data_IF_999661280500
#
_entry.id   IF_999661280500
#
_cell.length_a   1.000
_cell.length_b   1.000
_cell.length_c   1.000
_cell.angle_alpha   90.00
_cell.angle_beta   90.00
_cell.angle_gamma   90.00
#
_symmetry.space_group_name_H-M   'P 1'
#
loop_
_entity.id
_entity.type
_entity.pdbx_description
1 polymer ?
#
# COMPACT_ATOMS: atom_id res chain seq x y z
N UNK A 1 -28.20 -5.86 -43.31
CA UNK A 1 -27.87 -6.34 -41.61
C UNK A 1 -26.59 -5.68 -41.33
N UNK A 2 -26.83 -4.34 -40.80
CA UNK A 2 -25.39 -3.99 -39.95
C UNK A 2 -24.95 -4.38 -38.72
N UNK A 3 -23.78 -5.05 -39.14
CA UNK A 3 -22.84 -5.70 -37.59
C UNK A 3 -22.66 -4.24 -36.69
N UNK A 4 -23.39 -4.62 -35.40
CA UNK A 4 -23.21 -3.93 -34.44
C UNK A 4 -21.62 -3.23 -34.37
N UNK A 5 -21.27 -2.07 -34.45
CA UNK A 5 -20.35 -1.57 -34.24
C UNK A 5 -19.42 -1.53 -32.79
N UNK A 6 -18.90 -2.79 -33.38
CA UNK A 6 -18.07 -2.87 -31.86
C UNK A 6 -17.32 -1.46 -31.06
N UNK A 7 -17.63 -1.07 -30.27
CA UNK A 7 -17.55 -0.43 -28.71
C UNK A 7 -15.85 0.08 -28.94
N UNK A 8 -16.23 1.29 -29.29
CA UNK A 8 -14.28 2.19 -29.68
C UNK A 8 -13.91 1.76 -28.35
N UNK A 9 -12.58 1.30 -28.19
CA UNK A 9 -11.51 0.90 -27.22
C UNK A 9 -11.64 2.51 -26.21
N UNK A 10 -12.07 2.39 -25.24
CA UNK A 10 -11.99 3.98 -24.65
C UNK A 10 -10.20 4.31 -24.69
N UNK A 11 -9.84 5.41 -24.03
CA UNK A 11 -8.31 5.93 -23.83
C UNK A 11 -7.93 5.81 -22.75
N UNK A 12 -6.39 5.69 -22.16
CA UNK A 12 -5.87 6.09 -21.62
C UNK A 12 -6.45 6.83 -20.66
N UNK A 13 -7.00 7.97 -20.72
CA UNK A 13 -7.11 9.25 -20.31
C UNK A 13 -8.72 9.29 -20.05
N UNK A 14 -9.54 8.61 -20.77
CA UNK A 14 -11.07 8.06 -20.85
C UNK A 14 -11.19 7.25 -19.38
N UNK A 15 -10.51 6.33 -19.45
CA UNK A 15 -10.33 4.82 -18.37
C UNK A 15 -10.26 5.72 -16.93
N UNK A 16 -8.76 6.42 -16.98
CA UNK A 16 -8.96 7.33 -15.75
C UNK A 16 -9.54 8.34 -15.29
N UNK A 17 -10.49 9.28 -16.66
CA UNK A 17 -11.24 9.94 -16.06
C UNK A 17 -13.07 9.03 -15.01
N UNK A 18 -13.13 8.29 -16.11
CA UNK A 18 -14.23 7.35 -15.29
C UNK A 18 -14.00 6.58 -13.80
N UNK A 19 -12.80 6.41 -14.00
CA UNK A 19 -12.90 5.69 -12.59
C UNK A 19 -12.35 7.10 -11.19
N UNK A 20 -12.00 8.02 -12.06
CA UNK A 20 -12.01 9.53 -11.07
C UNK A 20 -13.75 9.74 -10.66
N UNK A 21 -14.33 9.59 -11.43
CA UNK A 21 -15.72 10.01 -11.42
C UNK A 21 -16.48 8.77 -10.48
N UNK A 22 -16.13 7.58 -10.95
CA UNK A 22 -17.44 6.14 -10.03
C UNK A 22 -16.45 6.63 -9.10
N UNK A 23 -15.44 6.81 -8.46
CA UNK A 23 -15.08 6.49 -6.71
C UNK A 23 -14.86 7.83 -6.79
N UNK A 24 -15.56 8.60 -7.18
CA UNK A 24 -15.09 10.36 -6.36
C UNK A 24 -14.04 10.99 -5.82
N UNK A 25 -13.15 10.02 -6.26
CA UNK A 25 -11.23 9.90 -6.50
C UNK A 25 -10.94 11.51 -6.45
N UNK A 26 -9.96 12.02 -5.92
CA UNK A 26 -9.43 13.27 -6.45
C UNK A 26 -8.22 13.19 -7.42
N UNK A 27 -7.87 12.12 -7.65
CA UNK A 27 -6.63 11.89 -8.34
C UNK A 27 -6.54 10.11 -8.66
N UNK A 28 -6.59 9.58 -9.79
CA UNK A 28 -6.00 8.66 -10.38
C UNK A 28 -4.79 8.77 -10.43
N UNK A 29 -3.65 7.60 -9.41
CA UNK A 29 -2.56 7.45 -9.56
C UNK A 29 -1.90 6.70 -10.62
N UNK A 30 -0.84 7.12 -11.59
CA UNK A 30 -0.48 6.25 -12.77
C UNK A 30 0.53 5.32 -12.15
N UNK A 31 0.89 5.04 -11.04
CA UNK A 31 1.01 3.85 -10.02
C UNK A 31 2.06 2.77 -11.10
N UNK A 32 1.40 2.79 -12.34
CA UNK A 32 1.45 1.98 -13.50
C UNK A 32 2.93 2.64 -14.02
N UNK A 33 3.44 3.71 -14.12
CA UNK A 33 4.39 3.85 -14.83
C UNK A 33 5.60 3.20 -13.75
N UNK A 34 5.60 3.10 -12.66
CA UNK A 34 6.23 2.26 -11.58
C UNK A 34 6.21 1.00 -12.17
N UNK A 35 7.19 -0.13 -12.15
CA UNK A 35 7.22 -1.73 -12.43
C UNK A 35 6.70 -1.68 -13.50
N UNK A 36 6.22 -1.02 -14.28
CA UNK A 36 6.06 -1.25 -16.18
C UNK A 36 7.31 -1.06 -17.22
N UNK A 37 8.42 -0.96 -16.38
CA UNK A 37 9.81 -0.81 -17.49
C UNK A 37 10.78 -2.26 -16.38
N UNK A 38 11.45 -2.51 -17.85
CA UNK A 38 11.88 -3.67 -17.65
C UNK A 38 13.42 -3.43 -16.33
N UNK A 39 13.74 -2.10 -16.45
CA UNK A 39 14.50 -1.80 -14.99
C UNK A 39 14.15 -2.20 -13.51
N UNK A 40 12.66 -2.15 -13.89
CA UNK A 40 11.76 -2.09 -12.35
C UNK A 40 11.47 -3.80 -11.86
N UNK A 41 11.79 -4.75 -13.10
CA UNK A 41 11.33 -5.90 -13.03
C UNK A 41 11.26 -6.81 -11.82
N UNK A 42 12.53 -6.53 -11.10
CA UNK A 42 12.74 -6.80 -9.85
C UNK A 42 11.35 -6.43 -8.82
N UNK A 43 11.50 -5.51 -8.95
CA UNK A 43 10.65 -4.67 -8.02
C UNK A 43 9.23 -5.32 -8.13
N UNK A 44 8.60 -4.94 -9.56
CA UNK A 44 7.41 -5.92 -10.00
C UNK A 44 7.46 -7.34 -8.99
N UNK A 45 8.26 -7.84 -9.79
CA UNK A 45 7.92 -10.06 -9.43
C UNK A 45 8.35 -9.69 -7.53
N UNK A 46 9.21 -8.84 -7.16
CA UNK A 46 9.02 -9.23 -5.41
C UNK A 46 7.52 -8.14 -4.61
N UNK A 47 6.93 -8.02 -5.77
CA UNK A 47 5.46 -7.36 -4.59
C UNK A 47 4.51 -8.33 -5.49
N UNK A 48 4.76 -9.22 -6.49
CA UNK A 48 3.49 -9.85 -7.06
C UNK A 48 3.83 -11.37 -6.43
N UNK A 49 5.21 -11.74 -5.50
CA UNK A 49 5.37 -12.93 -5.09
C UNK A 49 5.18 -12.72 -3.42
N UNK A 50 5.46 -11.38 -3.09
CA UNK A 50 4.98 -11.18 -1.36
C UNK A 50 3.71 -10.95 -1.63
N UNK A 51 2.86 -10.41 -2.22
CA UNK A 51 1.25 -10.09 -2.28
C UNK A 51 1.14 -11.69 -2.09
N UNK A 52 0.98 -12.90 -3.22
CA UNK A 52 0.32 -13.80 -3.76
C UNK A 52 0.85 -14.90 -2.05
N UNK A 53 1.62 -15.31 -1.63
CA UNK A 53 2.16 -15.76 -0.50
C UNK A 53 1.39 -14.85 0.99
N UNK A 54 1.13 -14.04 1.01
CA UNK A 54 0.04 -13.17 1.84
C UNK A 54 -0.93 -13.05 1.41
N UNK A 55 -1.84 -13.26 0.81
CA UNK A 55 -3.18 -13.63 -0.18
C UNK A 55 -3.47 -12.28 -0.65
N UNK A 56 -3.17 -11.26 -0.79
CA UNK A 56 -3.28 -9.99 -1.60
C UNK A 56 -3.20 -10.31 -3.13
N UNK A 57 -4.09 -9.28 -3.39
CA UNK A 57 -4.51 -9.25 -4.85
C UNK A 57 -3.16 -8.29 -5.66
N UNK A 58 -2.10 -8.74 -6.67
CA UNK A 58 -0.89 -8.32 -6.49
C UNK A 58 -0.95 -6.81 -6.79
N UNK A 59 -1.75 -6.31 -7.80
CA UNK A 59 -2.38 -4.95 -8.37
C UNK A 59 -2.58 -4.30 -7.46
N UNK A 60 -3.51 -4.67 -5.89
CA UNK A 60 -3.75 -4.34 -5.18
C UNK A 60 -2.60 -3.78 -4.32
N UNK A 61 -1.96 -4.17 -3.60
CA UNK A 61 -0.66 -4.58 -2.95
C UNK A 61 0.09 -3.89 -3.29
N UNK A 62 0.78 -3.65 -4.65
CA UNK A 62 1.57 -2.75 -5.37
C UNK A 62 1.01 -1.45 -5.18
N UNK A 63 -0.63 -0.88 -5.54
CA UNK A 63 -1.10 0.47 -5.24
C UNK A 63 -0.96 0.96 -4.05
N UNK A 64 -0.64 0.28 -2.79
CA UNK A 64 -0.64 0.81 -1.36
C UNK A 64 0.64 1.22 -1.37
N UNK A 65 1.52 0.12 -1.43
CA UNK A 65 3.25 0.25 -1.29
C UNK A 65 4.01 1.59 -2.02
N UNK A 66 3.64 1.37 -3.23
CA UNK A 66 4.21 2.67 -4.44
C UNK A 66 3.51 3.98 -4.10
N UNK A 67 2.08 4.07 -3.38
CA UNK A 67 1.90 5.15 -3.39
C UNK A 67 2.18 5.71 -1.65
N UNK A 68 2.52 4.97 -0.56
CA UNK A 68 3.40 5.23 0.36
C UNK A 68 4.51 5.58 0.88
N UNK A 69 5.40 4.95 0.14
CA UNK A 69 6.27 5.49 -0.24
C UNK A 69 7.40 4.91 -1.13
N UNK A 70 7.58 3.64 -1.54
CA UNK A 70 8.06 2.92 -2.29
C UNK A 70 8.68 3.42 -3.63
N UNK A 71 7.37 4.39 -4.71
CA UNK A 71 7.30 4.84 -5.44
C UNK A 71 8.45 6.09 -5.95
N UNK A 72 7.49 7.04 -4.92
CA UNK A 72 8.33 8.42 -4.89
C UNK A 72 9.72 8.85 -4.34
N UNK A 73 9.51 7.53 -3.15
CA UNK A 73 11.02 7.93 -2.66
C UNK A 73 11.93 6.71 -2.85
N UNK A 74 11.84 5.42 -3.43
CA UNK A 74 12.53 4.96 -3.95
C UNK A 74 12.75 4.68 -5.84
N UNK A 75 12.17 3.81 -5.99
CA UNK A 75 11.64 4.07 -7.80
C UNK A 75 11.68 5.15 -8.45
N UNK A 76 11.35 6.79 -8.48
CA UNK A 76 11.46 7.83 -8.46
C UNK A 76 13.04 8.21 -9.03
N UNK A 77 14.09 7.73 -8.07
CA UNK A 77 15.83 8.05 -7.92
C UNK A 77 16.11 7.36 -8.60
N UNK A 78 17.06 7.93 -10.00
CA UNK A 78 17.90 7.69 -10.62
C UNK A 78 19.00 6.64 -9.65
N UNK A 79 19.65 7.79 -8.54
CA UNK A 79 20.38 7.18 -8.00
C UNK A 79 20.24 5.70 -7.32
N UNK A 80 19.07 5.19 -7.18
CA UNK A 80 18.90 3.53 -6.50
C UNK A 80 18.66 2.54 -8.22
N UNK A 81 19.29 2.92 -8.63
CA UNK A 81 19.63 2.20 -9.81
C UNK A 81 21.38 2.04 -10.41
N UNK A 82 21.31 0.91 -10.91
CA UNK A 82 23.36 0.31 -11.42
C UNK A 82 22.86 0.13 -12.65
N UNK A 83 23.99 -0.03 -13.06
CA UNK A 83 24.22 -0.81 -14.47
C UNK A 83 24.92 -2.38 -14.29
N UNK A 84 23.69 -3.41 -14.63
CA UNK A 84 24.41 -4.76 -14.28
C UNK A 84 25.47 -5.28 -15.05
N UNK A 85 25.76 -6.55 -14.75
CA UNK A 85 26.87 -6.87 -15.61
C UNK A 85 27.21 -7.45 -17.42
N UNK A 86 25.61 -6.77 -17.91
CA UNK A 86 25.19 -7.06 -19.00
C UNK A 86 24.64 -5.65 -19.50
N UNK A 87 25.25 -4.61 -18.68
CA UNK A 87 25.37 -3.44 -19.21
C UNK A 87 24.01 -2.82 -18.83
N UNK A 88 22.65 -3.32 -18.73
CA UNK A 88 20.93 -2.91 -18.35
C UNK A 88 21.31 -2.19 -17.51
N UNK A 89 20.31 -1.04 -17.35
CA UNK A 89 20.06 -0.68 -15.86
C UNK A 89 18.77 -1.21 -15.39
N UNK A 90 19.82 -1.23 -13.95
CA UNK A 90 18.56 -1.91 -12.77
C UNK A 90 18.50 -1.33 -11.40
N UNK A 91 17.07 -1.22 -11.27
CA UNK A 91 16.69 -0.81 -9.84
C UNK A 91 17.63 -1.56 -8.98
N UNK A 92 18.25 -1.55 -7.79
CA UNK A 92 19.19 -1.58 -6.55
C UNK A 92 17.82 -2.98 -5.66
N UNK A 93 18.60 -3.84 -4.96
CA UNK A 93 18.07 -4.37 -3.80
C UNK A 93 19.13 -4.77 -2.58
N UNK A 94 20.42 -3.87 -2.95
CA UNK A 94 21.71 -4.15 -2.09
C UNK A 94 21.72 -3.31 -0.65
N UNK A 95 20.58 -2.06 -1.17
CA UNK A 95 20.67 -0.75 -0.07
C UNK A 95 19.89 -0.98 1.03
N UNK A 96 20.07 -0.29 1.94
CA UNK A 96 19.03 -0.25 3.62
C UNK A 96 18.51 0.54 2.57
N UNK A 97 16.84 0.45 3.41
CA UNK A 97 15.67 1.23 3.10
C UNK A 97 14.95 2.28 4.44
N UNK A 98 14.28 3.18 4.44
CA UNK A 98 13.50 3.62 5.58
C UNK A 98 12.24 3.24 5.59
N UNK A 99 12.17 2.11 6.76
CA UNK A 99 10.91 1.49 6.94
C UNK A 99 9.74 2.97 6.86
N UNK A 100 9.97 4.05 7.27
CA UNK A 100 9.22 5.08 7.56
C UNK A 100 9.17 6.18 6.34
N UNK A 101 9.93 6.71 5.78
CA UNK A 101 9.93 7.30 4.59
C UNK A 101 9.60 6.18 2.93
N UNK A 102 10.15 5.11 3.00
CA UNK A 102 9.99 4.66 1.99
C UNK A 102 8.67 3.21 1.76
N UNK A 103 8.60 2.67 3.27
CA UNK A 103 7.31 1.82 3.65
C UNK A 103 5.96 2.20 3.78
N UNK A 104 6.13 3.76 4.88
CA UNK A 104 5.39 4.18 5.30
C UNK A 104 5.35 3.15 6.56
N UNK A 105 5.76 2.95 6.98
CA UNK A 105 5.97 1.81 8.52
C UNK A 105 6.49 2.97 10.09
N UNK A 106 5.63 3.67 10.22
CA UNK A 106 5.82 4.94 11.18
C UNK A 106 6.18 3.50 12.68
N UNK A 107 5.65 2.85 12.82
CA UNK A 107 5.92 1.91 13.98
C UNK A 107 5.84 0.78 14.04
N UNK A 108 6.51 0.72 12.99
CA UNK A 108 7.31 -1.01 12.93
C UNK A 108 7.63 -1.87 13.47
N UNK A 109 9.20 -0.83 13.98
CA UNK A 109 9.43 -1.84 15.56
C UNK A 109 9.16 -1.28 16.34
N UNK A 110 8.26 -0.87 17.09
CA UNK A 110 7.41 -1.01 18.29
C UNK A 110 6.34 -1.57 17.77
N UNK A 111 5.79 -2.29 16.58
CA UNK A 111 4.58 -3.14 16.66
C UNK A 111 5.29 -4.32 16.00
N UNK A 112 6.33 -4.68 15.53
CA UNK A 112 7.04 -6.43 14.76
C UNK A 112 6.76 -6.84 15.89
N UNK A 113 6.47 -7.29 17.13
CA UNK A 113 5.63 -8.66 17.81
C UNK A 113 4.69 -8.43 17.21
N UNK A 114 3.65 -8.06 16.91
CA UNK A 114 2.43 -8.30 16.05
C UNK A 114 2.24 -8.35 14.86
N UNK A 115 3.36 -8.48 14.08
CA UNK A 115 3.76 -8.68 12.89
C UNK A 115 4.40 -9.88 12.53
N UNK A 116 4.87 -10.40 13.64
CA UNK A 116 5.99 -11.77 13.04
C UNK A 116 5.10 -13.03 12.53
N UNK A 117 3.73 -12.43 13.37
CA UNK A 117 3.01 -13.99 12.95
C UNK A 117 3.11 -14.31 11.03
N UNK A 118 3.09 -13.14 10.12
CA UNK A 118 2.46 -12.46 9.06
C UNK A 118 3.88 -12.57 8.65
N UNK A 119 5.11 -12.91 8.92
CA UNK A 119 6.40 -12.75 8.32
C UNK A 119 6.91 -13.67 7.87
N UNK A 120 8.18 -14.17 7.05
CA UNK A 120 8.37 -15.78 7.10
C UNK A 120 9.70 -15.70 7.85
N UNK A 121 9.80 -17.20 8.10
CA UNK A 121 10.05 -17.15 9.00
C UNK A 121 11.79 -17.36 9.61
N UNK A 122 12.75 -16.38 8.29
CA UNK A 122 13.75 -16.10 7.85
C UNK A 122 13.73 -14.46 8.64
N UNK A 123 12.72 -13.81 8.77
CA UNK A 123 12.44 -12.15 8.90
C UNK A 123 12.86 -11.97 10.16
N UNK A 124 13.44 -11.87 10.65
CA UNK A 124 14.54 -11.00 11.84
C UNK A 124 15.06 -10.08 12.37
N UNK A 125 14.81 -9.07 13.33
CA UNK A 125 15.08 -7.80 13.63
C UNK A 125 17.15 -8.20 14.32
N UNK A 126 17.49 -7.69 14.14
CA UNK A 126 18.93 -7.35 14.25
C UNK A 126 18.98 -6.57 15.87
N UNK A 127 19.80 -7.24 16.74
CA UNK A 127 20.01 -7.20 17.62
C UNK A 127 20.57 -5.64 18.66
N UNK A 128 21.17 -4.28 17.16
CA UNK A 128 21.27 -3.51 17.53
C UNK A 128 21.26 -2.64 16.44
N UNK A 129 20.98 -0.76 16.23
CA UNK A 129 21.42 -0.15 15.34
C UNK A 129 22.43 -0.30 14.53
N UNK A 130 21.81 -0.63 13.00
CA UNK A 130 23.35 -0.75 11.88
C UNK A 130 23.79 -1.74 11.81
N UNK A 131 23.54 -3.39 12.88
CA UNK A 131 23.08 -4.43 12.20
C UNK A 131 23.16 -5.31 11.59
N UNK A 132 23.34 -5.33 10.23
CA UNK A 132 22.96 -6.67 9.71
C UNK A 132 23.61 -7.77 9.44
N UNK A 133 24.63 -7.88 10.51
CA UNK A 133 26.22 -9.09 9.96
C UNK A 133 25.12 -10.55 10.34
N UNK A 134 23.97 -10.43 11.40
CA UNK A 134 23.86 -11.65 11.30
C UNK A 134 22.76 -12.40 10.42
N UNK A 135 22.50 -11.79 9.20
CA UNK A 135 21.27 -11.86 8.58
C UNK A 135 19.94 -11.27 8.84
N UNK A 136 20.19 -10.49 9.39
CA UNK A 136 18.91 -9.65 10.09
C UNK A 136 18.40 -8.97 8.76
N UNK A 137 16.80 -8.52 9.02
CA UNK A 137 16.40 -7.89 7.91
C UNK A 137 15.81 -6.99 7.84
N UNK A 138 15.84 -6.19 9.27
CA UNK A 138 15.69 -4.63 9.52
C UNK A 138 16.28 -4.54 10.97
N UNK A 139 16.97 -3.41 11.79
CA UNK A 139 16.61 -2.58 12.83
C UNK A 139 15.80 -1.83 13.49
N UNK A 140 15.72 -1.51 14.49
CA UNK A 140 14.38 -0.54 14.85
C UNK A 140 15.28 1.03 14.76
N UNK A 141 14.56 1.59 14.46
CA UNK A 141 15.21 3.39 14.04
C UNK A 141 13.96 4.41 14.31
N UNK A 142 14.53 4.86 15.35
CA UNK A 142 13.69 6.37 15.90
C UNK A 142 13.83 7.39 14.50
N UNK A 143 12.41 7.86 15.04
CA UNK A 143 12.14 8.99 13.45
C UNK A 143 11.38 9.70 14.41
N UNK A 144 11.16 10.96 13.36
CA UNK A 144 9.98 12.25 13.92
C UNK A 144 8.97 12.23 13.15
N UNK A 145 7.99 12.27 13.45
CA UNK A 145 6.55 11.97 12.78
C UNK A 145 6.10 13.65 11.97
N UNK A 146 5.24 13.60 11.26
CA UNK A 146 4.39 14.97 10.79
C UNK A 146 4.24 15.77 12.12
N UNK A 147 4.00 15.52 13.09
CA UNK A 147 3.66 15.92 14.12
C UNK A 147 4.43 16.24 15.45
N UNK A 148 5.85 15.77 15.28
CA UNK A 148 6.84 16.16 15.61
C UNK A 148 6.93 14.90 17.22
N UNK A 149 6.47 14.02 16.81
CA UNK A 149 6.53 12.83 18.19
C UNK A 149 7.50 11.82 17.52
N UNK A 150 8.12 11.31 18.57
CA UNK A 150 9.21 10.35 18.27
C UNK A 150 8.62 9.24 18.35
N UNK A 151 8.89 8.37 17.03
CA UNK A 151 8.16 6.99 16.42
C UNK A 151 9.10 6.01 16.64
N UNK A 152 9.13 5.02 16.64
CA UNK A 152 10.00 3.58 16.73
C UNK A 152 9.68 3.18 15.31
N UNK A 153 10.45 3.22 14.44
CA UNK A 153 10.14 2.55 12.70
C UNK A 153 11.71 1.71 12.94
N UNK A 154 11.41 0.96 11.42
CA UNK A 154 12.66 0.60 11.00
C UNK A 154 13.72 0.48 10.23
N UNK A 155 14.86 0.59 10.17
CA UNK A 155 15.40 0.52 8.88
C UNK A 155 15.83 -0.66 8.46
N UNK A 156 15.11 -1.24 6.89
CA UNK A 156 15.39 -2.35 6.23
C UNK A 156 16.73 -2.52 5.64
N UNK A 157 17.15 -3.75 5.49
CA UNK A 157 18.26 -4.49 4.89
C UNK A 157 18.40 -3.97 3.39
N UNK A 158 16.96 -4.17 2.68
CA UNK A 158 16.64 -4.25 1.45
C UNK A 158 15.22 -3.94 0.96
N UNK A 159 14.97 -3.62 -0.50
CA UNK A 159 13.25 -3.80 -0.49
C UNK A 159 12.37 -4.80 -0.78
N UNK A 160 13.18 -5.73 -0.96
CA UNK A 160 12.50 -7.50 -0.81
C UNK A 160 12.25 -7.11 0.77
N UNK A 161 13.05 -6.56 2.12
CA UNK A 161 12.34 -6.22 3.30
C UNK A 161 11.48 -5.56 3.97
N UNK A 162 11.73 -4.19 3.36
CA UNK A 162 10.60 -3.63 3.12
C UNK A 162 9.05 -3.95 2.39
N UNK A 163 8.94 -4.44 1.45
CA UNK A 163 7.77 -5.10 0.61
C UNK A 163 7.31 -5.86 1.91
N UNK A 164 7.99 -7.07 2.05
CA UNK A 164 7.27 -8.38 3.57
C UNK A 164 6.88 -7.75 4.40
N UNK A 165 7.80 -6.18 5.14
CA UNK A 165 7.07 -5.77 6.22
C UNK A 165 6.05 -4.82 6.26
N UNK A 166 5.84 -3.88 4.73
CA UNK A 166 4.48 -3.65 4.39
C UNK A 166 3.50 -4.56 3.97
N UNK A 167 3.62 -5.33 3.32
CA UNK A 167 2.65 -7.38 3.45
C UNK A 167 2.15 -7.58 5.21
N UNK A 168 2.86 -8.03 5.90
CA UNK A 168 2.96 -8.04 7.52
C UNK A 168 2.15 -7.17 7.97
N UNK A 169 2.68 -5.78 7.89
CA UNK A 169 1.51 -4.70 8.39
C UNK A 169 0.18 -5.05 8.35
N UNK A 170 0.07 -5.16 6.42
CA UNK A 170 -1.40 -4.86 5.79
C UNK A 170 -2.52 -6.77 6.13
N UNK A 171 -1.42 -7.09 6.28
CA UNK A 171 -2.11 -8.50 7.31
C UNK A 171 -2.39 -8.58 7.73
N UNK A 172 -1.74 -7.90 9.11
CA UNK A 172 -2.61 -7.28 10.51
C UNK A 172 -3.68 -6.55 10.70
N UNK A 173 -3.37 -5.53 9.86
CA UNK A 173 -4.89 -4.47 9.63
C UNK A 173 -5.74 -4.83 8.81
N UNK A 174 -5.82 -5.69 8.32
CA UNK A 174 -6.66 -6.54 7.78
C UNK A 174 -7.44 -7.60 8.53
N UNK A 175 -6.96 -8.19 9.26
CA UNK A 175 -7.31 -9.29 10.01
C UNK A 175 -7.96 -7.95 11.28
N UNK A 176 -7.56 -7.08 11.83
CA UNK A 176 -8.14 -6.16 12.78
C UNK A 176 -9.42 -5.71 11.84
N UNK A 177 -9.60 -5.12 11.07
CA UNK A 177 -10.48 -5.14 10.23
C UNK A 177 -11.65 -5.64 10.26
N UNK A 178 -11.39 -7.36 10.16
CA UNK A 178 -12.58 -8.35 9.81
C UNK A 178 -13.08 -8.23 11.28
N UNK A 179 -12.17 -8.53 12.56
CA UNK A 179 -12.33 -8.58 13.74
C UNK A 179 -13.61 -7.59 14.22
N UNK A 180 -13.04 -6.28 13.64
CA UNK A 180 -14.11 -5.61 13.93
C UNK A 180 -14.95 -4.75 13.65
N UNK A 181 -15.42 -5.36 11.97
CA UNK A 181 -16.23 -5.66 10.98
C UNK A 181 -17.30 -6.88 11.96
N UNK A 182 -16.95 -7.82 11.99
CA UNK A 182 -17.79 -8.69 12.55
C UNK A 182 -18.36 -8.66 14.28
N UNK A 183 -17.56 -7.87 15.00
CA UNK A 183 -18.04 -7.58 16.27
C UNK A 183 -19.18 -6.39 16.41
N UNK A 184 -19.26 -5.77 15.00
CA UNK A 184 -20.05 -4.81 15.12
C UNK A 184 -21.13 -5.25 14.50
N UNK A 185 -21.39 -6.59 14.22
CA UNK A 185 -22.28 -7.07 13.31
C UNK A 185 -22.78 -7.19 11.69
N UNK A 186 -21.69 -5.83 10.93
CA UNK A 186 -21.67 -5.27 9.77
C UNK A 186 -21.89 -6.53 8.81
N UNK A 187 -21.91 -6.78 7.92
CA UNK A 187 -22.17 -7.37 6.59
C UNK A 187 -20.53 -7.57 6.03
N UNK A 188 -20.54 -9.00 5.56
CA UNK A 188 -19.29 -9.24 4.59
C UNK A 188 -19.10 -8.04 3.14
N UNK A 189 -17.43 -7.49 3.45
CA UNK A 189 -17.57 -6.28 2.59
C UNK A 189 -16.95 -7.00 1.21
N UNK A 190 -17.79 -6.15 0.10
CA UNK A 190 -17.33 -5.96 -1.25
C UNK A 190 -15.38 -6.44 -1.64
N UNK A 191 -15.22 -6.69 -2.70
CA UNK A 191 -13.98 -6.07 -2.80
C UNK A 191 -13.50 -4.76 -2.62
N UNK A 192 -13.71 -3.74 -3.15
CA UNK A 192 -13.80 -2.82 -3.27
C UNK A 192 -13.93 -2.16 -1.69
N UNK A 193 -15.14 -2.65 -0.76
CA UNK A 193 -14.63 -2.15 1.00
C UNK A 193 -13.93 -2.88 1.25
N UNK A 194 -13.49 -4.13 1.06
CA UNK A 194 -12.34 -4.49 1.55
C UNK A 194 -10.87 -3.97 0.91
N UNK A 195 -10.73 -3.62 0.33
CA UNK A 195 -10.00 -2.62 -0.34
C UNK A 195 -9.70 -1.71 0.25
N UNK A 196 -10.54 -0.47 0.70
CA UNK A 196 -10.77 0.79 0.99
C UNK A 196 -10.35 0.44 2.61
N UNK A 197 -11.16 -0.07 3.31
CA UNK A 197 -10.96 -0.09 4.48
C UNK A 197 -9.61 -0.73 5.09
N UNK A 198 -8.93 -1.77 4.41
CA UNK A 198 -7.27 -2.12 4.66
C UNK A 198 -6.64 -0.67 5.05
N UNK A 199 -6.72 -0.63 4.08
CA UNK A 199 -6.05 0.87 3.81
C UNK A 199 -6.18 1.74 4.68
N UNK A 200 -7.68 2.27 5.04
CA UNK A 200 -7.67 3.05 6.25
C UNK A 200 -7.29 2.23 7.75
N UNK A 201 -7.06 1.38 7.83
CA UNK A 201 -6.53 0.50 9.13
C UNK A 201 -4.99 0.40 8.79
N UNK A 202 -4.61 0.38 7.47
CA UNK A 202 -3.18 0.69 7.21
C UNK A 202 -2.55 2.15 7.57
N UNK A 203 -3.21 2.99 7.57
CA UNK A 203 -2.80 4.72 8.62
C UNK A 203 -3.42 4.78 9.88
N UNK A 204 -3.96 3.53 10.51
CA UNK A 204 -4.02 3.51 11.61
C UNK A 204 -4.97 2.78 12.42
N UNK A 205 -4.91 2.16 13.33
CA UNK A 205 -5.85 1.32 13.65
C UNK A 205 -7.06 1.65 14.81
N UNK A 206 -6.65 2.90 15.42
CA UNK A 206 -7.49 3.12 16.44
C UNK A 206 -8.58 4.04 15.91
N UNK A 207 -7.90 5.09 14.82
CA UNK A 207 -8.36 5.87 14.04
C UNK A 207 -9.79 5.13 13.18
N UNK A 208 -8.70 4.30 12.50
CA UNK A 208 -10.09 3.50 11.55
C UNK A 208 -11.34 2.77 12.50
N UNK A 209 -10.48 2.33 13.72
CA UNK A 209 -12.21 1.42 14.53
C UNK A 209 -12.86 2.55 15.01
N UNK A 210 -12.99 3.94 15.04
CA UNK A 210 -13.72 4.82 15.41
C UNK A 210 -14.50 5.30 14.57
N UNK A 211 -13.84 4.95 13.12
CA UNK A 211 -14.54 5.59 11.82
C UNK A 211 -15.45 4.50 11.63
N UNK A 212 -14.73 3.16 11.52
CA UNK A 212 -15.88 2.50 11.38
C UNK A 212 -17.16 2.48 12.42
N UNK A 213 -16.47 3.31 13.11
CA UNK A 213 -18.11 2.61 14.17
C UNK A 213 -18.98 3.98 13.84
N UNK A 214 -18.32 5.15 13.60
CA UNK A 214 -19.04 6.55 13.43
C UNK A 214 -19.78 6.17 12.38
N UNK A 215 -19.27 5.67 10.88
CA UNK A 215 -20.11 5.63 9.37
C UNK A 215 -21.25 4.95 9.70
N UNK A 216 -21.33 3.74 10.62
CA UNK A 216 -22.05 3.09 10.94
C UNK A 216 -22.48 1.31 9.85
N UNK A 217 -21.11 1.42 8.94
CA UNK A 217 -21.38 0.39 8.05
C UNK A 217 -19.99 0.24 7.44
N UNK A 218 -20.15 -0.16 5.94
CA UNK A 218 -19.19 -0.35 4.85
C UNK A 218 -19.47 0.57 3.63
N UNK A 219 -20.33 1.20 3.64
CA UNK A 219 -20.25 1.83 2.59
C UNK A 219 -19.28 3.35 2.57
N UNK A 220 -18.88 3.11 1.52
CA UNK A 220 -17.61 3.80 1.22
C UNK A 220 -18.19 5.51 0.20
N UNK A 221 -18.88 5.59 -0.47
CA UNK A 221 -19.57 5.75 -1.48
C UNK A 221 -20.57 6.94 -0.56
N UNK A 222 -20.99 6.57 0.38
CA UNK A 222 -22.42 7.51 1.08
C UNK A 222 -21.63 8.52 2.03
N UNK A 223 -20.36 8.46 2.13
CA UNK A 223 -19.80 8.92 3.23
C UNK A 223 -19.45 10.89 2.83
N UNK A 224 -19.52 11.31 1.66
CA UNK A 224 -19.36 12.20 0.94
C UNK A 224 -21.22 12.87 1.32
N UNK A 225 -22.00 11.98 1.76
CA UNK A 225 -23.31 12.85 2.19
C UNK A 225 -23.93 12.66 3.56
N UNK A 226 -23.11 11.24 4.28
CA UNK A 226 -23.62 11.09 5.63
C UNK A 226 -22.64 11.89 6.36
N UNK A 227 -21.43 12.21 6.71
CA UNK A 227 -20.69 13.08 7.21
C UNK A 227 -21.01 14.74 7.06
N UNK A 228 -21.33 15.34 8.07
CA UNK A 228 -21.77 16.93 8.21
C UNK A 228 -20.08 17.05 7.83
N UNK A 229 -19.75 18.28 7.51
CA UNK A 229 -17.95 18.73 7.59
C UNK A 229 -18.11 19.10 9.05
N UNK A 230 -18.41 19.16 9.98
CA UNK A 230 -18.20 19.16 11.45
C UNK A 230 -17.37 17.27 12.25
N UNK A 231 -18.22 16.23 11.10
CA UNK A 231 -18.08 15.09 12.29
C UNK A 231 -16.44 14.52 11.92
N UNK A 232 -15.96 14.83 11.01
CA UNK A 232 -14.78 14.53 10.21
C UNK A 232 -13.67 15.31 10.51
N UNK A 233 -12.56 14.83 11.42
CA UNK A 233 -11.36 15.98 10.95
C UNK A 233 -10.47 15.51 9.52
N UNK A 234 -9.74 17.00 9.78
CA UNK A 234 -8.82 16.97 8.54
C UNK A 234 -8.29 15.44 8.00
N UNK A 235 -7.79 15.08 9.35
CA UNK A 235 -6.83 13.72 8.91
C UNK A 235 -7.93 12.41 8.01
N UNK A 236 -9.22 12.48 9.09
CA UNK A 236 -9.84 11.34 8.26
C UNK A 236 -10.28 11.60 6.78
N UNK A 237 -10.55 13.15 6.54
CA UNK A 237 -10.53 13.49 4.98
C UNK A 237 -9.44 12.98 4.71
N UNK A 238 -8.49 13.41 4.61
CA UNK A 238 -7.17 13.13 3.91
C UNK A 238 -6.82 11.64 3.45
N UNK A 239 -7.32 10.64 4.66
CA UNK A 239 -7.26 9.44 4.77
C UNK A 239 -8.36 8.73 4.10
N UNK A 240 -9.36 9.01 3.85
CA UNK A 240 -10.57 9.23 2.97
C UNK A 240 -9.96 9.31 1.25
N UNK A 241 -9.62 10.50 0.55
CA UNK A 241 -9.62 11.18 -0.60
C UNK A 241 -8.64 9.98 -1.07
N UNK A 242 -7.14 9.96 0.21
CA UNK A 242 -6.07 8.63 -0.77
C UNK A 242 -6.53 7.30 -1.00
N UNK A 243 -7.63 6.68 0.42
CA UNK A 243 -7.88 5.91 0.59
C UNK A 243 -8.38 5.42 -1.44
N UNK A 244 -9.63 6.22 -1.51
CA UNK A 244 -10.61 6.48 -2.97
C UNK A 244 -9.37 6.42 -3.77
N UNK A 245 -8.23 7.55 -3.85
CA UNK A 245 -7.38 7.52 -5.08
C UNK A 245 -6.60 6.26 -4.96
N UNK A 246 -6.28 5.34 -4.15
CA UNK A 246 -5.69 4.02 -4.11
C UNK A 246 -6.93 2.84 -4.60
N UNK A 247 -7.71 2.73 -4.44
CA UNK A 247 -8.80 2.30 -5.20
C UNK A 247 -9.58 2.47 -6.57
N UNK A 248 -9.26 3.70 -6.86
CA UNK A 248 -9.42 4.17 -8.82
C UNK A 248 -7.98 3.94 -9.39
N UNK A 249 -6.88 3.90 -8.71
CA UNK A 249 -5.69 3.70 -9.06
C UNK A 249 -5.30 2.22 -9.77
N UNK A 250 -5.97 1.22 -8.42
CA UNK A 250 -5.79 -0.14 -7.96
C UNK A 250 -6.62 -0.64 -9.57
N UNK A 251 -7.96 -0.09 -9.63
CA UNK A 251 -8.80 -0.45 -10.77
C UNK A 251 -7.90 -0.14 -12.25
N UNK A 252 -7.54 0.61 -11.92
CA UNK A 252 -6.57 1.54 -13.53
C UNK A 252 -5.43 0.33 -13.55
N UNK A 253 -4.99 0.21 -12.87
CA UNK A 253 -3.96 -1.18 -12.76
C UNK A 253 -4.70 -2.29 -13.24
N UNK A 254 -5.37 -2.76 -13.07
CA UNK A 254 -6.15 -4.20 -13.07
C UNK A 254 -6.46 -4.11 -14.77
N UNK A 255 -6.52 -2.92 -15.61
CA UNK A 255 -6.86 -2.68 -16.60
C UNK A 255 -5.75 -3.14 -17.41
N UNK A 256 -4.43 -2.88 -16.95
CA UNK A 256 -3.78 -2.57 -18.12
C UNK A 256 -2.63 -4.46 -17.96
N UNK A 257 -3.07 -4.94 -16.85
CA UNK A 257 -2.94 -6.75 -17.04
C UNK A 257 -1.24 -6.63 -16.37
N UNK A 258 -0.61 -5.47 -16.02
CA UNK A 258 0.67 -5.10 -14.87
C UNK A 258 1.33 -6.68 -14.00
N UNK A 259 0.18 -6.89 -13.43
CA UNK A 259 0.53 -8.18 -12.38
C UNK A 259 -0.62 -9.04 -12.57
N UNK A 260 -0.57 -10.46 -12.57
CA UNK A 260 -1.63 -11.61 -12.27
C UNK A 260 -2.97 -10.58 -11.35
N UNK A 261 -3.85 -11.13 -11.83
CA UNK A 261 -4.77 -11.45 -11.11
C UNK A 261 -5.16 -12.12 -10.04
#
# INVERSE_FOLDING_TARGET
MDQPKKPKKKSKLEIKKDLQDQYGAWKVLAVAGYVNSPEEKLARDLIEDVAKINNFIPSYFATIILTEGLGIDYLDHDYNYRTDSAGNKVIRNDIELSGFDVGGLDDFGSEYPRYKKYLPSWFDQGSNSGDFSTGSEFYSKSETNERNETVLSAQFSNMESVIWACAATLSHRRDLFQKHRKNLGYPAPTEDQLAYWNYIYYQGEGQAKRWLIQVGGLDIFGLNGILPAKTVTKKNRNAHDVALSNLASWRYLQTFKIFSN
#
